data_IF_488002413872
#
_entry.id   IF_488002413872
#
_cell.length_a   1.000
_cell.length_b   1.000
_cell.length_c   1.000
_cell.angle_alpha   90.00
_cell.angle_beta   90.00
_cell.angle_gamma   90.00
#
_symmetry.space_group_name_H-M   'P 1'
#
loop_
_entity.id
_entity.type
_entity.pdbx_description
1 polymer ?
#
# COMPACT_ATOMS: atom_id res chain seq x y z
N UNK A 1 -3.01 33.29 18.34
CA UNK A 1 -2.25 31.52 18.34
C UNK A 1 -3.70 30.66 17.97
N UNK A 2 -4.04 30.87 16.86
CA UNK A 2 -5.24 29.71 17.15
C UNK A 2 -5.29 28.49 15.70
N UNK A 3 -5.14 27.23 15.76
CA UNK A 3 -5.73 26.56 14.52
C UNK A 3 -4.58 25.78 14.99
N UNK A 4 -4.79 24.80 15.51
CA UNK A 4 -4.83 23.34 15.25
C UNK A 4 -5.51 22.53 16.36
N UNK A 5 -6.45 22.83 16.67
CA UNK A 5 -7.66 21.37 17.28
C UNK A 5 -8.26 20.87 15.93
N UNK A 6 -7.86 19.42 16.15
CA UNK A 6 -9.03 18.40 15.39
C UNK A 6 -9.63 18.49 13.90
N UNK A 7 -9.36 17.97 13.21
CA UNK A 7 -10.55 17.26 12.52
C UNK A 7 -9.20 16.53 11.31
N UNK A 8 -9.37 15.03 10.94
CA UNK A 8 -9.55 14.51 10.29
C UNK A 8 -10.19 12.92 10.69
N UNK A 9 -11.62 12.97 11.21
CA UNK A 9 -12.69 12.51 10.25
C UNK A 9 -12.41 10.97 10.22
N UNK A 10 -12.85 10.16 10.97
CA UNK A 10 -13.37 8.74 10.30
C UNK A 10 -13.96 9.24 9.26
N UNK A 11 -13.01 8.28 8.19
CA UNK A 11 -13.94 8.39 6.20
C UNK A 11 -14.55 7.16 6.59
N UNK A 12 -15.42 7.30 7.35
CA UNK A 12 -16.88 6.45 6.90
C UNK A 12 -17.04 5.98 6.00
N UNK A 13 -16.28 5.15 4.57
CA UNK A 13 -16.84 4.64 3.41
C UNK A 13 -17.65 3.13 3.53
N UNK A 14 -18.64 3.00 3.97
CA UNK A 14 -19.65 2.15 3.65
C UNK A 14 -19.95 1.64 1.81
N UNK A 15 -20.13 0.70 1.42
CA UNK A 15 -20.71 0.35 0.36
C UNK A 15 -20.13 -0.09 -0.76
N UNK A 16 -19.19 -1.56 -0.75
CA UNK A 16 -19.24 -2.53 -1.82
C UNK A 16 -19.21 -3.86 -2.01
N UNK A 17 -20.09 -4.34 -0.40
CA UNK A 17 -19.34 -6.04 -0.32
C UNK A 17 -18.43 -6.71 -0.25
N UNK A 18 -17.45 -6.02 0.91
CA UNK A 18 -16.14 -6.11 1.46
C UNK A 18 -16.72 -6.95 2.65
N UNK A 19 -16.10 -8.10 2.83
CA UNK A 19 -16.56 -8.94 4.09
C UNK A 19 -15.73 -8.25 5.52
N UNK A 20 -16.35 -7.60 6.21
CA UNK A 20 -16.00 -6.59 7.18
C UNK A 20 -14.62 -7.37 8.36
N UNK A 21 -13.47 -7.24 7.39
CA UNK A 21 -12.30 -7.32 8.32
C UNK A 21 -12.12 -7.20 9.60
N UNK A 22 -11.40 -7.68 10.26
CA UNK A 22 -11.38 -7.06 11.89
C UNK A 22 -10.41 -6.29 12.12
N UNK A 23 -10.05 -5.54 12.32
CA UNK A 23 -9.25 -4.44 12.95
C UNK A 23 -7.52 -5.35 12.80
N UNK A 24 -7.66 -6.29 13.47
CA UNK A 24 -6.75 -7.42 13.72
C UNK A 24 -5.97 -7.81 12.37
N UNK A 25 -6.83 -8.51 11.66
CA UNK A 25 -6.74 -8.79 10.51
C UNK A 25 -6.24 -7.68 9.15
N UNK A 26 -7.19 -6.61 9.55
CA UNK A 26 -6.50 -5.54 8.62
C UNK A 26 -4.77 -5.17 8.85
N UNK A 27 -4.80 -5.02 9.82
CA UNK A 27 -3.22 -4.88 10.63
C UNK A 27 -2.07 -6.02 9.58
N UNK A 28 -2.97 -7.19 10.35
CA UNK A 28 -2.01 -8.22 10.00
C UNK A 28 -1.53 -8.06 8.38
N UNK A 29 -2.83 -8.05 7.50
CA UNK A 29 -2.57 -8.15 6.16
C UNK A 29 -1.64 -6.93 5.69
N UNK A 30 -2.13 -5.64 6.38
CA UNK A 30 -0.51 -4.38 6.07
C UNK A 30 0.39 -4.70 6.58
N UNK A 31 0.46 -5.60 7.53
CA UNK A 31 2.47 -6.40 8.11
C UNK A 31 2.63 -7.09 6.73
N UNK A 32 1.88 -8.08 6.49
CA UNK A 32 2.40 -8.97 5.13
C UNK A 32 2.49 -8.08 4.09
N UNK A 33 1.70 -6.93 3.48
CA UNK A 33 2.06 -6.23 2.16
C UNK A 33 3.18 -5.06 2.75
N UNK A 34 3.50 -4.71 3.62
CA UNK A 34 4.74 -4.23 3.94
C UNK A 34 5.57 -4.92 3.86
N UNK A 35 6.01 -6.35 4.09
CA UNK A 35 7.05 -6.77 3.50
C UNK A 35 6.86 -7.63 1.98
N UNK A 36 6.26 -7.52 1.59
CA UNK A 36 6.31 -7.31 -0.09
C UNK A 36 6.90 -6.24 -0.82
N UNK A 37 6.32 -4.97 -0.03
CA UNK A 37 6.92 -3.27 -0.38
C UNK A 37 8.45 -3.63 -0.06
N UNK A 38 8.78 -3.74 0.78
CA UNK A 38 10.34 -3.80 1.27
C UNK A 38 11.08 -4.79 0.66
N UNK A 39 10.55 -6.03 0.13
CA UNK A 39 11.35 -6.36 -1.20
C UNK A 39 11.16 -5.84 -2.20
N UNK A 40 10.20 -5.49 -2.94
CA UNK A 40 9.78 -4.48 -3.69
C UNK A 40 11.22 -3.10 -3.76
N UNK A 41 11.04 -2.20 -2.28
CA UNK A 41 12.18 -1.66 -2.77
C UNK A 41 13.45 -1.96 -2.90
N UNK A 42 14.01 -2.98 -2.12
CA UNK A 42 15.19 -3.59 -2.57
C UNK A 42 15.43 -4.07 -4.03
N UNK A 43 14.30 -4.57 -4.43
CA UNK A 43 14.45 -4.88 -6.13
C UNK A 43 14.98 -3.39 -7.07
N UNK A 44 14.19 -1.86 -6.60
CA UNK A 44 14.28 -0.71 -7.06
C UNK A 44 15.81 -1.21 -6.52
N UNK A 45 16.02 -0.49 -5.67
CA UNK A 45 18.27 -0.41 -5.38
C UNK A 45 18.43 -1.07 -6.01
N UNK A 46 18.29 -2.34 -5.99
CA UNK A 46 18.96 -3.22 -7.62
C UNK A 46 18.81 -2.65 -9.24
N UNK A 47 17.65 -1.57 -9.23
CA UNK A 47 17.51 -1.65 -10.24
C UNK A 47 16.95 -2.70 -10.86
N UNK A 48 16.32 -3.59 -10.62
CA UNK A 48 15.20 -4.82 -10.90
C UNK A 48 14.53 -4.34 -11.25
N UNK A 49 13.69 -3.30 -11.92
CA UNK A 49 11.92 -2.82 -12.10
C UNK A 49 10.93 -4.10 -12.10
N UNK A 50 11.03 -5.38 -13.16
CA UNK A 50 10.16 -5.95 -13.36
C UNK A 50 9.89 -6.77 -11.86
N UNK A 51 11.20 -7.32 -11.34
CA UNK A 51 10.87 -7.49 -9.80
C UNK A 51 9.88 -7.01 -8.87
N UNK A 52 10.45 -5.60 -8.56
CA UNK A 52 10.05 -4.33 -7.75
C UNK A 52 8.30 -4.27 -8.51
N UNK A 53 7.99 -4.44 -9.63
CA UNK A 53 6.41 -4.27 -9.93
C UNK A 53 5.94 -5.74 -9.32
N UNK A 54 6.32 -6.78 -9.58
CA UNK A 54 5.58 -8.13 -8.87
C UNK A 54 5.53 -7.46 -7.05
N UNK A 55 6.20 -7.48 -6.95
CA UNK A 55 6.55 -7.74 -5.56
C UNK A 55 5.45 -6.32 -5.09
N UNK A 56 4.85 -5.24 -5.41
CA UNK A 56 3.93 -4.46 -5.15
C UNK A 56 2.92 -4.87 -5.34
N UNK A 57 2.80 -5.58 -6.88
CA UNK A 57 1.17 -5.83 -7.14
C UNK A 57 0.85 -7.47 -5.92
N UNK A 58 1.91 -8.00 -4.96
CA UNK A 58 1.62 -8.90 -4.29
C UNK A 58 1.13 -7.94 -3.28
N UNK A 59 2.19 -6.79 -2.52
CA UNK A 59 1.41 -5.87 -1.75
C UNK A 59 -0.02 -5.66 -2.10
N UNK A 60 -0.63 -4.88 -2.99
CA UNK A 60 -1.50 -4.43 -3.42
C UNK A 60 -2.80 -5.37 -3.37
N UNK A 61 -2.50 -6.61 -3.51
CA UNK A 61 -3.42 -7.75 -3.54
C UNK A 61 -4.03 -8.46 -2.68
N UNK A 62 -2.63 -7.99 -1.43
CA UNK A 62 -3.17 -8.40 0.31
C UNK A 62 -4.06 -7.06 0.87
N UNK A 63 -3.06 -5.99 0.33
CA UNK A 63 -3.93 -5.00 1.49
C UNK A 63 -4.12 -3.70 0.39
N UNK A 64 -4.87 -3.59 -0.54
CA UNK A 64 -5.38 -2.68 -1.58
C UNK A 64 -5.57 -1.21 -1.02
N UNK A 65 -5.85 -1.00 -0.13
CA UNK A 65 -6.13 0.42 0.89
C UNK A 65 -4.72 1.02 0.91
N UNK A 66 -3.83 0.73 0.94
CA UNK A 66 -2.48 1.44 1.19
C UNK A 66 -1.70 1.71 -0.23
N UNK A 67 -1.94 3.34 -0.63
CA UNK A 67 -1.70 4.29 -1.56
C UNK A 67 -0.47 4.09 -1.71
N UNK A 68 0.26 3.93 -0.92
CA UNK A 68 2.38 3.59 -1.14
C UNK A 68 2.52 2.92 -2.12
N UNK A 69 1.84 1.56 -2.33
CA UNK A 69 1.90 0.21 -2.88
C UNK A 69 1.84 0.54 -3.87
N UNK A 70 0.68 1.61 -4.30
CA UNK A 70 0.22 1.86 -5.92
C UNK A 70 1.25 2.99 -6.17
N UNK A 71 1.65 4.05 -5.68
CA UNK A 71 2.83 4.78 -6.11
C UNK A 71 3.92 4.12 -6.27
N UNK A 72 4.67 3.40 -5.74
CA UNK A 72 5.84 2.43 -5.64
C UNK A 72 6.04 2.09 -6.83
N UNK A 73 4.93 1.11 -7.71
CA UNK A 73 4.02 0.31 -8.80
C UNK A 73 4.10 1.51 -9.88
N UNK A 74 3.47 2.23 -9.93
CA UNK A 74 3.81 3.73 -10.53
C UNK A 74 5.32 4.36 -11.03
N UNK A 75 6.29 4.38 -9.83
CA UNK A 75 7.24 5.00 -10.22
C UNK A 75 8.53 4.20 -10.99
N UNK A 76 8.19 2.62 -10.42
CA UNK A 76 8.74 1.66 -11.28
C UNK A 76 8.49 1.69 -13.24
N UNK A 77 7.20 1.88 -13.35
CA UNK A 77 6.78 2.28 -14.51
C UNK A 77 7.28 2.93 -15.80
N UNK A 78 7.46 4.46 -14.67
CA UNK A 78 8.39 4.95 -15.20
C UNK A 78 9.71 4.88 -15.49
N UNK A 79 10.09 3.45 -15.19
CA UNK A 79 11.72 3.62 -15.22
C UNK A 79 12.04 2.95 -15.68
N UNK A 80 10.83 1.73 -16.95
CA UNK A 80 10.89 0.85 -17.99
C UNK A 80 10.65 1.36 -18.93
N UNK A 81 10.12 2.40 -18.89
CA UNK A 81 9.56 3.50 -20.28
C UNK A 81 10.90 4.36 -20.27
#
# INVERSE_FOLDING_TARGET
DKACEEVDKENESEESGEEFLSKEELEKNHEEATKHKVMGNNYVKEQKWDKALACYSEAIKIFPHDAVFWANRALCHLKID
#
